data_IF_534363500316
#
_entry.id   IF_534363500316
#
_cell.length_a   1.000
_cell.length_b   1.000
_cell.length_c   1.000
_cell.angle_alpha   90.00
_cell.angle_beta   90.00
_cell.angle_gamma   90.00
#
_symmetry.space_group_name_H-M   'P 1'
#
loop_
_entity.id
_entity.type
_entity.pdbx_description
1 polymer ?
#
# COMPACT_ATOMS: atom_id res chain seq x y z
N UNK A 1 -50.26 32.84 -36.96
CA UNK A 1 -49.61 32.28 -37.57
C UNK A 1 -48.72 32.01 -36.43
N UNK A 2 -48.25 30.29 -35.95
CA UNK A 2 -47.40 30.28 -34.94
C UNK A 2 -46.40 30.33 -35.28
N UNK A 3 -45.61 30.22 -33.97
CA UNK A 3 -43.97 30.36 -34.00
C UNK A 3 -43.81 29.53 -32.90
N UNK A 4 -43.47 27.79 -32.71
CA UNK A 4 -43.65 27.17 -31.93
C UNK A 4 -41.92 27.30 -31.17
N UNK A 5 -41.81 27.48 -29.98
CA UNK A 5 -40.42 27.89 -28.97
C UNK A 5 -39.53 25.96 -28.99
N UNK A 6 -38.85 25.94 -29.56
CA UNK A 6 -37.91 25.12 -29.85
C UNK A 6 -36.90 24.69 -28.52
N UNK A 7 -37.35 23.74 -27.12
CA UNK A 7 -36.06 23.71 -26.41
C UNK A 7 -34.51 23.19 -27.30
N UNK A 8 -33.66 23.84 -27.01
CA UNK A 8 -32.09 22.67 -27.24
C UNK A 8 -31.94 21.57 -26.94
N UNK A 9 -31.67 21.02 -27.96
CA UNK A 9 -31.22 19.93 -27.58
C UNK A 9 -29.87 19.80 -26.28
N UNK A 10 -30.03 19.83 -25.17
CA UNK A 10 -28.72 19.47 -24.51
C UNK A 10 -28.82 17.44 -24.37
N UNK A 11 -27.11 17.50 -24.84
CA UNK A 11 -26.92 16.62 -25.03
C UNK A 11 -27.35 15.37 -23.81
N UNK A 12 -28.42 14.09 -24.05
CA UNK A 12 -28.80 12.87 -23.43
C UNK A 12 -27.41 12.24 -23.21
N UNK A 13 -26.82 12.30 -22.56
CA UNK A 13 -25.98 11.66 -22.28
C UNK A 13 -26.04 9.63 -21.93
N UNK A 14 -25.56 9.11 -22.83
CA UNK A 14 -25.67 7.78 -23.16
C UNK A 14 -26.69 6.77 -21.79
N UNK A 15 -28.10 6.97 -21.71
CA UNK A 15 -28.24 6.28 -20.38
C UNK A 15 -28.86 4.44 -20.80
N UNK A 16 -27.24 4.22 -20.28
CA UNK A 16 -27.37 2.43 -19.94
C UNK A 16 -28.27 1.99 -19.13
N UNK A 17 -29.46 1.92 -19.39
CA UNK A 17 -30.36 1.06 -18.56
C UNK A 17 -29.59 -0.23 -17.42
N UNK A 18 -28.91 -0.07 -16.48
CA UNK A 18 -28.26 -1.48 -15.52
C UNK A 18 -28.85 -2.29 -15.77
N UNK A 19 -28.47 -3.72 -15.74
CA UNK A 19 -28.99 -5.24 -15.33
C UNK A 19 -29.97 -5.43 -14.39
N UNK A 20 -30.30 -4.29 -13.43
CA UNK A 20 -30.53 -4.45 -12.60
C UNK A 20 -32.38 -3.94 -12.13
N UNK A 21 -32.47 -3.15 -13.34
CA UNK A 21 -33.66 -2.91 -13.60
C UNK A 21 -33.78 -1.27 -12.76
N UNK A 22 -33.07 -0.61 -11.72
CA UNK A 22 -33.09 0.43 -11.00
C UNK A 22 -32.19 1.71 -11.61
N UNK A 23 -32.82 3.10 -11.21
CA UNK A 23 -32.17 3.84 -12.03
C UNK A 23 -31.46 4.50 -11.12
N UNK A 24 -29.94 4.73 -11.13
CA UNK A 24 -29.38 5.38 -10.16
C UNK A 24 -28.63 6.10 -10.46
N UNK A 25 -28.74 7.75 -10.54
CA UNK A 25 -27.92 8.67 -10.73
C UNK A 25 -26.69 9.41 -9.69
N UNK A 26 -25.95 8.84 -9.77
CA UNK A 26 -24.74 9.01 -8.90
C UNK A 26 -23.47 9.38 -9.70
N UNK A 27 -22.32 10.32 -9.19
CA UNK A 27 -20.85 10.65 -9.63
C UNK A 27 -20.44 9.28 -9.84
N UNK A 28 -19.39 8.50 -10.39
CA UNK A 28 -18.46 7.35 -10.19
C UNK A 28 -17.15 8.37 -9.53
N UNK A 29 -17.47 7.17 -8.17
CA UNK A 29 -15.72 7.30 -7.54
C UNK A 29 -14.39 7.73 -8.57
N UNK A 30 -14.02 8.42 -8.64
CA UNK A 30 -12.39 8.92 -9.40
C UNK A 30 -11.64 8.35 -8.18
N UNK A 31 -10.21 7.55 -8.46
CA UNK A 31 -9.21 7.29 -7.55
C UNK A 31 -8.84 8.48 -7.29
N UNK A 32 -8.71 8.41 -5.81
CA UNK A 32 -8.08 9.15 -5.33
C UNK A 32 -6.51 8.77 -4.74
N UNK A 33 -5.60 9.27 -4.59
CA UNK A 33 -4.17 9.71 -3.82
C UNK A 33 -4.09 9.55 -2.92
N UNK A 34 -3.74 8.82 -1.80
CA UNK A 34 -3.38 9.10 -0.50
C UNK A 34 -2.01 9.69 -0.01
N UNK A 35 -2.33 11.01 0.39
CA UNK A 35 -0.95 11.94 0.92
C UNK A 35 -0.15 11.37 1.97
N UNK A 36 -0.53 10.35 2.92
CA UNK A 36 0.34 9.60 3.45
C UNK A 36 1.54 8.31 3.19
N UNK A 37 0.67 7.79 1.67
CA UNK A 37 1.56 6.79 1.24
C UNK A 37 2.96 7.95 0.72
N UNK A 38 2.32 9.18 -0.28
CA UNK A 38 3.39 10.05 -0.53
C UNK A 38 4.57 10.19 0.70
N UNK A 39 3.82 10.95 1.71
CA UNK A 39 4.85 11.40 2.69
C UNK A 39 5.55 10.20 3.15
N UNK A 40 5.29 8.61 3.44
CA UNK A 40 6.12 7.68 3.83
C UNK A 40 7.20 6.75 2.57
N UNK A 41 6.49 7.56 1.69
CA UNK A 41 7.61 7.19 -0.04
C UNK A 41 8.72 8.18 0.40
N UNK A 42 8.32 9.57 0.38
CA UNK A 42 9.60 10.22 0.47
C UNK A 42 10.40 10.02 1.73
N UNK A 43 9.84 9.94 2.60
CA UNK A 43 10.66 9.64 3.71
C UNK A 43 11.53 8.47 4.17
N UNK A 44 10.93 7.25 3.45
CA UNK A 44 11.92 6.32 2.65
C UNK A 44 13.18 6.43 2.33
N UNK A 45 12.56 7.38 1.62
CA UNK A 45 13.58 7.81 0.13
C UNK A 45 14.67 8.58 0.93
N UNK A 46 14.36 9.79 1.62
CA UNK A 46 15.43 10.24 2.74
C UNK A 46 16.08 9.26 3.65
N UNK A 47 15.27 8.54 4.34
CA UNK A 47 15.97 7.89 4.67
C UNK A 47 16.93 6.53 4.27
N UNK A 48 16.60 6.49 3.10
CA UNK A 48 18.26 5.57 1.84
C UNK A 48 18.99 6.75 1.46
N UNK A 49 18.87 7.82 1.65
CA UNK A 49 19.87 8.75 1.19
C UNK A 49 20.96 9.08 2.59
N UNK A 50 20.06 8.66 3.48
CA UNK A 50 20.52 9.40 4.70
C UNK A 50 21.41 7.87 5.46
N UNK A 51 21.14 6.77 5.20
CA UNK A 51 21.53 5.49 5.17
C UNK A 51 22.87 5.64 4.36
N UNK A 52 22.97 5.92 3.34
CA UNK A 52 24.22 5.86 2.40
C UNK A 52 24.98 7.02 2.59
N UNK A 53 24.66 8.30 3.06
CA UNK A 53 25.66 9.01 3.74
C UNK A 53 26.77 8.55 5.05
N UNK A 54 25.48 8.04 6.21
CA UNK A 54 26.19 7.58 7.34
C UNK A 54 27.18 6.14 6.80
N UNK A 55 26.89 5.21 6.01
CA UNK A 55 27.81 4.11 5.68
C UNK A 55 29.17 4.88 4.93
N UNK A 56 29.26 5.99 4.24
CA UNK A 56 30.75 6.37 4.21
C UNK A 56 31.47 7.07 4.89
N UNK A 57 30.29 7.80 6.07
CA UNK A 57 31.06 8.46 6.86
C UNK A 57 31.63 7.40 8.19
N UNK A 58 31.01 6.12 8.24
CA UNK A 58 31.28 5.26 9.47
C UNK A 58 32.43 4.05 8.73
N UNK A 59 32.43 3.85 7.33
CA UNK A 59 33.30 3.51 6.85
C UNK A 59 34.70 3.86 7.03
N UNK A 60 35.39 5.26 6.76
CA UNK A 60 36.00 6.00 7.08
C UNK A 60 36.50 5.53 8.67
N UNK A 61 35.42 5.63 9.28
CA UNK A 61 35.74 5.86 11.38
C UNK A 61 36.78 4.35 11.83
N UNK A 62 36.01 3.32 11.10
CA UNK A 62 36.36 2.11 11.25
C UNK A 62 37.55 1.23 10.82
N UNK A 63 38.34 1.90 9.86
CA UNK A 63 39.38 1.67 9.14
C UNK A 63 41.12 1.40 10.28
N UNK A 64 40.69 2.34 10.91
CA UNK A 64 41.84 2.70 11.84
C UNK A 64 42.18 1.60 12.95
N UNK A 65 41.05 0.70 13.01
CA UNK A 65 41.35 -0.41 14.74
C UNK A 65 41.45 -1.42 13.98
N UNK A 66 41.45 -1.69 12.86
CA UNK A 66 41.15 -3.81 12.37
C UNK A 66 42.75 -3.88 12.11
N UNK A 67 43.37 -3.30 11.76
CA UNK A 67 45.33 -3.59 11.20
C UNK A 67 45.80 -4.58 12.34
N UNK A 68 45.29 -4.59 13.89
CA UNK A 68 46.01 -5.12 14.83
C UNK A 68 45.83 -6.44 15.73
N UNK A 69 44.45 -7.61 14.73
CA UNK A 69 43.84 -8.48 15.52
C UNK A 69 44.18 -9.29 14.71
N UNK A 70 44.59 -9.72 13.18
CA UNK A 70 44.69 -10.62 11.90
C UNK A 70 45.46 -11.85 12.79
N UNK A 71 46.04 -12.42 13.78
CA UNK A 71 46.53 -13.29 14.07
C UNK A 71 45.39 -14.18 15.07
N UNK A 72 44.00 -13.92 15.23
CA UNK A 72 43.78 -15.03 16.65
C UNK A 72 42.26 -14.69 15.63
N UNK A 73 41.72 -14.45 14.83
CA UNK A 73 40.91 -14.69 13.70
C UNK A 73 40.77 -16.03 12.92
N UNK A 74 41.95 -16.42 12.41
CA UNK A 74 42.01 -17.85 11.61
C UNK A 74 41.81 -19.49 12.00
N UNK A 75 41.44 -19.46 13.69
CA UNK A 75 41.44 -20.42 14.07
C UNK A 75 39.76 -20.59 14.14
N UNK A 76 39.61 -19.60 14.51
CA UNK A 76 37.75 -19.58 15.04
C UNK A 76 37.33 -19.71 13.71
N UNK A 77 37.76 -18.70 12.58
CA UNK A 77 36.90 -18.91 11.16
C UNK A 77 36.94 -20.49 10.46
N UNK A 78 37.58 -21.22 11.24
CA UNK A 78 37.68 -22.78 10.67
C UNK A 78 37.30 -23.60 11.53
N UNK A 79 36.51 -23.32 12.73
CA UNK A 79 35.43 -24.22 13.26
C UNK A 79 34.41 -23.78 13.07
N UNK A 80 34.13 -22.42 12.73
CA UNK A 80 32.52 -22.01 12.43
C UNK A 80 32.20 -21.83 11.36
N UNK A 81 32.74 -22.52 9.99
CA UNK A 81 32.80 -22.57 8.64
C UNK A 81 31.69 -23.25 8.17
N UNK A 82 31.97 -24.50 8.57
CA UNK A 82 30.90 -25.66 8.14
C UNK A 82 28.86 -24.95 8.50
N UNK A 83 28.68 -24.86 9.80
CA UNK A 83 27.77 -23.95 10.51
C UNK A 83 27.06 -22.83 9.52
N UNK A 84 28.38 -21.60 9.68
CA UNK A 84 27.47 -20.61 8.59
C UNK A 84 27.03 -20.70 7.32
N UNK A 85 27.88 -21.35 6.91
CA UNK A 85 27.63 -21.48 5.45
C UNK A 85 26.82 -22.60 5.16
N UNK A 86 25.92 -23.63 6.13
CA UNK A 86 24.70 -24.27 6.09
C UNK A 86 23.39 -23.15 6.43
N UNK A 87 23.81 -22.45 7.58
CA UNK A 87 22.89 -21.29 8.14
C UNK A 87 22.79 -20.11 6.55
N UNK A 88 23.71 -19.98 5.89
CA UNK A 88 23.84 -19.12 4.77
C UNK A 88 23.35 -18.84 3.92
N UNK A 89 23.10 -20.96 3.34
CA UNK A 89 22.06 -21.52 2.20
C UNK A 89 20.80 -21.22 2.71
N UNK A 90 20.69 -21.74 3.97
CA UNK A 90 19.52 -22.01 4.91
C UNK A 90 18.46 -20.62 4.18
N UNK A 91 19.12 -19.59 4.79
CA UNK A 91 18.75 -18.18 4.87
C UNK A 91 18.44 -17.23 3.47
N UNK A 92 19.49 -17.90 2.86
CA UNK A 92 19.59 -17.02 1.15
C UNK A 92 18.32 -17.57 0.86
N UNK A 93 18.28 -18.95 0.75
CA UNK A 93 17.50 -19.62 -0.30
C UNK A 93 15.86 -20.03 0.42
N UNK A 94 15.48 -20.60 1.75
CA UNK A 94 14.63 -21.09 2.49
C UNK A 94 14.04 -19.78 2.92
N UNK A 95 14.97 -18.35 3.78
CA UNK A 95 14.06 -17.65 4.16
C UNK A 95 12.91 -16.67 3.39
N UNK A 96 13.36 -16.31 1.95
CA UNK A 96 12.39 -15.79 1.06
C UNK A 96 11.43 -16.46 0.91
N UNK A 97 11.96 -18.01 0.26
CA UNK A 97 10.61 -19.00 -0.07
C UNK A 97 9.89 -18.77 0.64
N UNK A 98 9.92 -19.30 2.06
CA UNK A 98 9.20 -18.83 3.25
C UNK A 98 8.44 -17.78 3.38
N UNK A 99 8.84 -17.03 2.97
CA UNK A 99 8.14 -15.26 3.10
C UNK A 99 7.05 -15.58 2.04
N UNK A 100 7.25 -15.57 0.73
CA UNK A 100 6.73 -16.58 -0.20
C UNK A 100 5.47 -16.98 -0.28
N UNK A 101 5.63 -18.23 0.17
CA UNK A 101 5.08 -19.17 0.18
C UNK A 101 3.81 -18.68 1.18
N UNK A 102 3.80 -18.47 2.21
CA UNK A 102 3.06 -17.90 3.28
C UNK A 102 1.93 -16.73 2.92
N UNK A 103 2.50 -16.18 2.00
CA UNK A 103 1.72 -15.01 1.29
C UNK A 103 0.94 -15.36 -0.12
N UNK A 104 1.02 -16.35 -0.95
CA UNK A 104 0.46 -16.71 -2.12
C UNK A 104 -0.59 -18.09 -1.54
N UNK A 105 -0.39 -18.70 -0.38
CA UNK A 105 -1.24 -19.51 0.38
C UNK A 105 -2.80 -18.58 0.87
N UNK A 106 -2.61 -17.50 1.12
CA UNK A 106 -3.45 -16.77 1.34
C UNK A 106 -5.19 -15.90 0.92
N UNK A 107 -4.91 -16.53 -0.43
CA UNK A 107 -6.52 -16.06 -1.48
C UNK A 107 -6.70 -15.06 -1.45
N UNK A 108 -5.91 -13.60 -1.82
CA UNK A 108 -6.37 -12.43 -1.96
C UNK A 108 -6.32 -12.14 -3.53
N UNK A 109 -6.82 -13.10 -4.38
CA UNK A 109 -6.82 -12.80 -5.93
C UNK A 109 -6.84 -11.49 -6.45
N UNK A 110 -8.11 -10.54 -5.94
CA UNK A 110 -7.61 -9.00 -6.40
C UNK A 110 -6.85 -7.92 -5.76
N UNK A 111 -6.12 -8.46 -4.94
CA UNK A 111 -4.93 -7.65 -4.56
C UNK A 111 -3.74 -8.20 -4.55
N UNK A 112 -3.34 -9.28 -5.00
CA UNK A 112 -2.10 -10.39 -5.65
C UNK A 112 -1.37 -10.07 -6.28
N UNK A 113 -2.07 -9.73 -7.50
CA UNK A 113 -1.39 -8.95 -8.24
C UNK A 113 -0.60 -7.55 -8.16
N UNK A 114 -0.97 -6.85 -7.78
CA UNK A 114 -0.32 -5.70 -7.07
C UNK A 114 0.64 -5.98 -5.83
N UNK A 115 0.36 -6.57 -4.95
CA UNK A 115 1.35 -6.96 -3.71
C UNK A 115 2.53 -7.67 -4.42
N UNK A 116 2.57 -8.56 -5.50
CA UNK A 116 3.43 -9.58 -6.59
C UNK A 116 4.54 -8.57 -7.16
N UNK A 117 3.37 -7.54 -7.64
CA UNK A 117 4.23 -6.75 -8.87
C UNK A 117 5.22 -5.34 -7.75
N UNK A 118 4.71 -5.60 -6.50
CA UNK A 118 5.51 -4.63 -5.53
C UNK A 118 6.86 -5.83 -5.39
N UNK A 119 6.40 -6.99 -4.89
CA UNK A 119 7.88 -7.91 -4.79
C UNK A 119 8.56 -7.39 -5.91
N UNK A 120 8.27 -8.23 -7.10
CA UNK A 120 9.15 -8.19 -8.20
C UNK A 120 10.01 -5.99 -8.44
N UNK A 121 9.34 -5.38 -8.26
CA UNK A 121 10.03 -4.09 -8.25
C UNK A 121 10.86 -4.16 -7.02
N UNK A 122 10.45 -4.53 -6.09
CA UNK A 122 11.55 -4.43 -5.00
C UNK A 122 12.60 -5.29 -5.13
N UNK A 123 12.59 -6.38 -5.64
CA UNK A 123 13.65 -6.88 -6.17
C UNK A 123 14.54 -6.81 -6.95
N UNK A 124 13.92 -5.96 -8.13
CA UNK A 124 14.76 -5.13 -9.45
C UNK A 124 15.29 -3.70 -8.50
N UNK A 125 14.24 -3.28 -7.73
CA UNK A 125 15.40 -1.85 -6.86
C UNK A 125 16.90 -2.51 -6.21
N UNK A 126 16.19 -3.52 -5.83
CA UNK A 126 17.69 -4.04 -4.55
C UNK A 126 18.73 -4.40 -5.81
N UNK A 127 18.47 -5.25 -6.92
CA UNK A 127 19.65 -5.31 -8.00
C UNK A 127 19.94 -4.25 -8.42
N UNK A 128 19.21 -3.20 -8.97
CA UNK A 128 19.71 -2.23 -9.51
C UNK A 128 20.81 -1.19 -8.60
N UNK A 129 20.70 -1.04 -7.36
CA UNK A 129 20.95 -0.53 -6.25
C UNK A 129 22.59 -1.67 -6.13
N UNK A 130 22.31 -2.55 -5.47
CA UNK A 130 23.75 -3.80 -5.74
C UNK A 130 24.63 -3.11 -7.12
N UNK A 131 23.89 -3.21 -7.73
CA UNK A 131 24.72 -2.58 -9.32
C UNK A 131 24.69 -1.02 -9.76
N UNK A 132 24.19 -0.53 -9.25
CA UNK A 132 24.90 0.98 -9.03
C UNK A 132 26.02 1.03 -8.10
N UNK A 133 25.81 0.89 -6.93
CA UNK A 133 26.89 0.48 -6.11
C UNK A 133 28.16 -0.27 -6.38
N UNK A 134 27.96 -1.15 -6.52
CA UNK A 134 28.96 -2.11 -7.90
C UNK A 134 29.68 -1.15 -8.80
N UNK A 135 29.23 -0.72 -9.69
CA UNK A 135 29.85 -0.13 -10.92
C UNK A 135 30.01 1.74 -10.64
N UNK A 136 29.05 2.27 -9.87
CA UNK A 136 29.93 3.57 -9.65
C UNK A 136 29.64 4.04 -8.24
N UNK A 137 30.38 3.36 -7.26
CA UNK A 137 30.02 3.78 -5.82
C UNK A 137 31.33 3.94 -5.84
N UNK A 138 32.17 4.87 -4.71
CA UNK A 138 33.12 5.00 -4.19
C UNK A 138 33.51 3.96 -3.40
N UNK A 139 35.15 3.24 -3.45
CA UNK A 139 35.49 2.54 -2.55
C UNK A 139 35.05 2.75 -0.93
N UNK A 140 34.93 3.56 -0.39
CA UNK A 140 34.18 3.27 0.86
C UNK A 140 32.75 3.42 1.00
N UNK A 141 31.84 3.74 -0.27
CA UNK A 141 30.41 3.20 -0.19
C UNK A 141 30.78 1.26 -0.37
N UNK A 142 31.43 1.05 -1.52
CA UNK A 142 31.43 -0.50 -1.61
C UNK A 142 31.76 -1.05 -0.39
N UNK A 143 33.15 -0.47 0.65
CA UNK A 143 33.23 -1.13 1.20
C UNK A 143 31.86 -1.48 2.62
N UNK A 144 31.50 -0.52 2.77
CA UNK A 144 30.10 -0.43 4.02
C UNK A 144 29.31 -0.91 3.35
N UNK A 145 29.11 -1.94 2.20
CA UNK A 145 28.12 -2.56 1.86
C UNK A 145 28.21 -3.96 1.64
N UNK A 146 30.14 -4.14 1.69
CA UNK A 146 30.41 -5.55 1.45
C UNK A 146 30.44 -6.81 2.62
N UNK A 147 30.38 -7.54 1.80
CA UNK A 147 30.56 -9.04 2.82
C UNK A 147 31.85 -10.03 2.64
N UNK A 148 32.52 -10.26 3.07
CA UNK A 148 33.35 -11.35 3.27
C UNK A 148 32.52 -12.87 2.68
N UNK A 149 32.40 -13.24 1.02
CA UNK A 149 31.81 -14.32 0.81
C UNK A 149 33.44 -15.03 0.27
N UNK A 150 34.38 -15.98 0.54
CA UNK A 150 35.07 -16.81 0.60
C UNK A 150 36.69 -15.76 0.36
N UNK A 151 36.96 -15.54 -0.50
CA UNK A 151 38.05 -15.04 -0.62
C UNK A 151 37.73 -13.10 -1.44
N UNK A 152 36.63 -12.88 -1.70
CA UNK A 152 35.83 -12.20 -2.33
C UNK A 152 35.12 -10.88 -1.40
N UNK A 153 35.04 -9.98 -1.63
CA UNK A 153 34.37 -9.40 -1.20
C UNK A 153 33.26 -8.77 -2.00
N UNK A 154 31.93 -8.89 -1.55
CA UNK A 154 30.65 -8.84 -2.52
C UNK A 154 29.66 -8.03 -1.60
N UNK A 155 29.19 -6.91 -2.73
CA UNK A 155 28.04 -5.73 -1.94
C UNK A 155 26.90 -7.00 -2.39
N UNK A 156 26.28 -6.63 -1.16
CA UNK A 156 25.09 -7.76 -0.45
C UNK A 156 24.56 -6.55 -0.33
N UNK A 157 23.18 -6.77 -1.28
CA UNK A 157 21.94 -6.43 -0.77
C UNK A 157 20.84 -7.33 -0.57
N UNK A 158 20.50 -8.21 -0.40
CA UNK A 158 19.31 -9.42 -0.31
C UNK A 158 17.95 -8.74 -0.79
N UNK A 159 18.42 -9.30 -2.32
CA UNK A 159 16.89 -8.50 -3.18
C UNK A 159 15.86 -9.56 -3.36
N UNK A 160 15.84 -10.73 -2.30
CA UNK A 160 14.44 -11.43 -2.13
C UNK A 160 13.93 -10.69 -1.00
N UNK A 161 14.34 -10.68 0.35
CA UNK A 161 14.30 -9.68 1.41
C UNK A 161 13.67 -8.21 1.11
N UNK A 162 14.39 -7.54 0.22
CA UNK A 162 13.67 -6.27 -0.27
C UNK A 162 12.16 -6.24 -1.04
N UNK A 163 11.99 -7.53 -1.72
CA UNK A 163 10.87 -8.04 -2.52
C UNK A 163 9.83 -8.26 -1.37
N UNK A 164 10.20 -8.89 -0.07
CA UNK A 164 9.17 -9.41 0.74
C UNK A 164 8.99 -7.96 1.73
N UNK A 165 9.91 -6.93 1.54
CA UNK A 165 9.36 -5.71 2.57
C UNK A 165 8.23 -5.09 1.59
N UNK A 166 8.72 -4.89 0.51
CA UNK A 166 8.03 -4.09 -0.73
C UNK A 166 6.30 -4.82 -0.54
N UNK A 167 6.32 -6.24 -1.19
CA UNK A 167 5.21 -7.05 -0.64
C UNK A 167 4.60 -6.62 0.54
N UNK A 168 4.98 -6.56 1.75
CA UNK A 168 4.38 -6.44 3.14
C UNK A 168 3.92 -4.99 3.11
N UNK A 169 4.45 -4.21 2.83
CA UNK A 169 4.37 -2.78 2.53
C UNK A 169 3.19 -2.29 1.85
N UNK A 170 3.20 -2.75 1.07
CA UNK A 170 2.04 -3.01 -0.57
C UNK A 170 0.74 -3.46 0.20
N UNK A 171 0.97 -4.38 0.93
CA UNK A 171 -0.33 -5.22 1.56
C UNK A 171 -0.80 -4.42 2.54
N UNK A 172 -0.43 -3.92 3.36
CA UNK A 172 -0.68 -2.77 4.26
C UNK A 172 -1.35 -3.29 5.14
N UNK A 173 -2.01 -1.82 5.90
CA UNK A 173 -2.85 -2.41 7.37
C UNK A 173 -4.35 -2.53 6.82
N UNK A 174 -4.68 -2.48 5.71
CA UNK A 174 -6.55 -2.52 5.36
C UNK A 174 -6.82 -4.37 5.56
N UNK A 175 -5.78 -4.97 5.73
CA UNK A 175 -6.31 -5.97 6.62
C UNK A 175 -6.05 -6.45 7.94
N UNK A 176 -6.69 -5.73 8.68
CA UNK A 176 -6.99 -5.31 10.26
C UNK A 176 -6.41 -6.58 11.10
N UNK A 177 -5.46 -8.02 10.55
CA UNK A 177 -5.05 -8.92 10.96
C UNK A 177 -4.00 -8.68 11.41
N UNK A 178 -3.83 -9.42 12.83
CA UNK A 178 -2.47 -9.32 13.99
C UNK A 178 -1.63 -10.23 12.78
N UNK A 179 -1.45 -10.67 11.90
CA UNK A 179 -0.62 -11.95 11.16
C UNK A 179 0.16 -10.42 9.71
N UNK A 180 -0.07 -9.70 9.89
CA UNK A 180 0.61 -8.73 8.90
C UNK A 180 1.68 -8.02 10.35
N UNK A 181 1.92 -7.81 11.32
CA UNK A 181 2.60 -7.45 12.32
C UNK A 181 3.67 -9.01 12.46
N UNK A 182 3.57 -10.19 12.40
CA UNK A 182 4.31 -10.97 12.51
C UNK A 182 4.75 -11.04 11.47
N UNK A 183 4.58 -11.37 10.45
CA UNK A 183 5.44 -11.13 9.17
C UNK A 183 6.78 -10.20 9.03
N UNK A 184 6.34 -9.16 9.97
CA UNK A 184 7.28 -7.78 10.14
C UNK A 184 8.36 -8.55 10.90
N UNK A 185 7.88 -8.93 12.07
CA UNK A 185 8.83 -9.52 13.27
C UNK A 185 9.55 -11.18 12.45
N UNK A 186 9.03 -12.01 11.66
CA UNK A 186 9.95 -12.61 10.89
C UNK A 186 10.83 -11.75 10.08
N UNK A 187 10.29 -10.86 9.55
CA UNK A 187 11.74 -10.56 8.45
C UNK A 187 12.66 -9.51 9.28
N UNK A 188 12.45 -8.57 10.47
CA UNK A 188 13.07 -8.43 11.52
C UNK A 188 14.07 -9.37 11.98
N UNK A 189 13.65 -10.55 12.34
CA UNK A 189 14.22 -11.73 12.70
C UNK A 189 15.26 -12.16 11.60
N UNK A 190 15.08 -12.48 10.63
CA UNK A 190 15.59 -12.98 9.31
C UNK A 190 16.65 -11.93 9.18
N UNK A 191 16.49 -10.31 9.60
CA UNK A 191 17.33 -10.03 9.39
C UNK A 191 18.46 -9.93 10.44
N UNK A 192 18.12 -10.27 11.27
CA UNK A 192 18.75 -9.74 12.76
C UNK A 192 19.64 -11.14 12.63
N UNK A 193 19.38 -12.67 12.45
CA UNK A 193 20.46 -13.68 12.36
C UNK A 193 21.21 -12.98 10.82
N UNK A 194 20.82 -12.91 9.58
CA UNK A 194 21.51 -12.38 8.94
C UNK A 194 22.73 -11.53 9.38
N UNK A 195 22.26 -10.61 10.09
CA UNK A 195 23.28 -9.51 10.50
C UNK A 195 24.46 -10.24 11.22
N UNK A 196 24.07 -11.21 12.27
CA UNK A 196 24.77 -11.90 13.40
C UNK A 196 25.55 -12.86 12.60
N UNK A 197 25.35 -13.41 11.64
CA UNK A 197 25.94 -14.56 11.29
C UNK A 197 27.18 -13.51 9.78
N UNK A 198 26.60 -12.33 9.82
CA UNK A 198 27.87 -11.62 8.49
C UNK A 198 27.46 -11.73 7.51
N UNK A 199 26.12 -12.16 7.18
CA UNK A 199 25.51 -12.36 5.82
C UNK A 199 25.14 -10.96 5.15
N UNK A 200 25.00 -10.12 6.00
CA UNK A 200 24.31 -8.81 5.74
C UNK A 200 25.28 -7.60 6.10
N UNK A 201 25.81 -6.80 5.91
CA UNK A 201 26.50 -5.49 6.70
C UNK A 201 24.92 -4.59 7.42
N UNK A 202 25.33 -3.89 8.16
CA UNK A 202 24.23 -2.73 9.03
C UNK A 202 23.40 -1.65 8.10
N UNK A 203 24.40 -1.30 7.00
CA UNK A 203 23.94 -0.41 6.11
C UNK A 203 22.83 -0.97 5.18
N UNK A 204 23.45 -2.18 4.76
CA UNK A 204 22.82 -2.84 3.68
C UNK A 204 21.29 -3.76 4.24
N UNK A 205 21.67 -3.90 5.41
CA UNK A 205 19.71 -4.48 5.58
C UNK A 205 18.75 -3.08 6.00
N UNK A 206 19.31 -2.01 6.56
CA UNK A 206 18.71 -1.04 6.61
C UNK A 206 18.06 -0.30 4.96
N UNK A 207 19.31 -0.89 4.03
CA UNK A 207 18.36 -0.16 3.20
C UNK A 207 17.52 -1.32 2.46
N UNK A 208 17.91 -2.72 2.54
CA UNK A 208 16.85 -3.66 2.37
C UNK A 208 15.63 -3.42 2.00
N UNK A 209 15.22 -2.76 3.78
CA UNK A 209 13.92 -2.84 4.46
C UNK A 209 13.86 -1.47 3.28
N UNK A 210 14.31 -0.26 3.35
CA UNK A 210 14.05 0.94 3.10
C UNK A 210 13.39 0.87 1.58
N UNK A 211 14.27 0.40 0.61
CA UNK A 211 13.94 0.14 -0.19
C UNK A 211 12.56 -0.77 -1.02
N UNK A 212 12.38 -1.88 0.28
CA UNK A 212 11.55 -2.32 0.09
C UNK A 212 10.05 -1.09 0.35
N UNK A 213 10.41 -0.36 1.15
CA UNK A 213 8.79 0.56 1.53
C UNK A 213 8.93 1.57 0.99
N UNK A 214 10.08 2.50 0.46
CA UNK A 214 10.03 3.30 -0.99
C UNK A 214 9.28 2.39 -2.08
N UNK A 215 9.41 1.02 -2.62
CA UNK A 215 8.80 0.29 -3.91
C UNK A 215 7.28 0.39 -3.02
N UNK A 216 6.74 -0.55 -2.08
CA UNK A 216 5.83 -0.72 -1.68
C UNK A 216 5.07 0.78 -1.28
N UNK A 217 5.06 1.66 -1.31
CA UNK A 217 4.57 3.20 -0.65
C UNK A 217 4.59 3.97 -2.27
N UNK A 218 5.50 3.69 -3.08
CA UNK A 218 5.19 4.55 -4.24
C UNK A 218 4.27 4.10 -5.38
N UNK A 219 4.04 2.27 -5.22
CA UNK A 219 3.28 1.89 -5.78
C UNK A 219 1.88 1.81 -5.51
N UNK A 220 2.06 1.75 -3.91
CA UNK A 220 0.44 1.97 -3.39
C UNK A 220 -0.15 3.47 -3.83
N UNK A 221 1.20 4.40 -4.09
CA UNK A 221 0.46 5.84 -3.45
C UNK A 221 0.31 5.80 -5.46
N UNK A 222 0.67 5.18 -6.71
CA UNK A 222 0.26 5.46 -7.53
C UNK A 222 -1.01 4.21 -8.29
N UNK A 223 -1.08 2.80 -7.71
CA UNK A 223 -2.02 2.37 -7.98
C UNK A 223 -3.22 3.13 -7.41
N UNK A 224 -3.17 3.95 -6.35
CA UNK A 224 -4.83 4.36 -6.18
C UNK A 224 -5.71 3.67 -5.25
N UNK A 225 -6.77 4.12 -4.66
CA UNK A 225 -7.70 3.09 -3.85
C UNK A 225 -8.91 3.28 -5.24
N UNK A 226 -9.19 2.02 -5.37
CA UNK A 226 -10.53 1.26 -6.32
C UNK A 226 -11.12 1.61 -4.43
N UNK A 227 -12.46 2.63 -4.51
CA UNK A 227 -12.88 2.55 -3.60
C UNK A 227 -13.84 1.00 -3.45
N UNK A 228 -13.84 0.34 -2.15
CA UNK A 228 -14.46 -0.76 -2.10
C UNK A 228 -15.94 -0.65 -1.61
N UNK A 229 -16.20 0.91 -2.19
CA UNK A 229 -17.72 1.24 -1.70
C UNK A 229 -18.62 0.53 -2.56
N UNK A 230 -20.31 -0.15 -2.55
CA UNK A 230 -20.84 -0.73 -3.02
C UNK A 230 -21.40 0.41 -4.14
N UNK A 231 -21.36 0.15 -5.41
CA UNK A 231 -22.12 1.27 -6.32
C UNK A 231 -22.71 0.23 -7.10
N UNK A 232 -23.57 0.94 -8.25
CA UNK A 232 -24.38 -0.62 -9.04
C UNK A 232 -25.08 -1.30 -8.25
N UNK A 233 -25.18 -2.60 -8.59
CA UNK A 233 -25.69 -3.23 -8.57
C UNK A 233 -25.47 -4.12 -7.34
N UNK A 234 -24.05 -3.52 -6.79
CA UNK A 234 -23.98 -4.16 -5.39
C UNK A 234 -24.73 -3.66 -4.14
N UNK A 235 -24.89 -2.20 -4.53
CA UNK A 235 -25.79 -0.91 -3.84
C UNK A 235 -27.29 -1.61 -3.83
N UNK A 236 -28.02 -1.79 -5.32
CA UNK A 236 -29.03 -2.39 -4.81
C UNK A 236 -29.45 -3.83 -4.87
N UNK A 237 -28.28 -4.79 -4.40
CA UNK A 237 -28.41 -6.44 -3.84
C UNK A 237 -28.54 -5.74 -2.06
N UNK A 238 -27.34 -4.82 -1.60
CA UNK A 238 -27.47 -4.37 0.08
C UNK A 238 -28.85 -4.12 0.11
N UNK A 239 -29.24 -3.01 -0.50
CA UNK A 239 -30.58 -2.77 -0.45
C UNK A 239 -31.73 -3.43 -0.76
N UNK A 240 -32.05 -4.43 -1.31
CA UNK A 240 -32.75 -5.54 -1.37
C UNK A 240 -32.88 -6.26 -0.25
N UNK A 241 -31.35 -6.77 0.29
CA UNK A 241 -31.05 -7.71 1.20
C UNK A 241 -32.08 -7.24 2.42
N UNK A 242 -31.82 -5.92 2.57
CA UNK A 242 -32.66 -5.14 3.61
C UNK A 242 -33.80 -4.94 3.68
N UNK A 243 -34.53 -5.59 2.43
CA UNK A 243 -36.03 -5.43 2.61
C UNK A 243 -36.51 -4.52 1.63
N UNK A 244 -36.34 -3.70 0.98
CA UNK A 244 -36.41 -3.01 0.21
C UNK A 244 -36.42 -3.31 -1.25
N UNK A 245 -37.39 -2.88 -1.64
CA UNK A 245 -37.21 -3.16 -3.27
C UNK A 245 -37.12 -1.84 -4.38
N UNK A 246 -35.72 -1.41 -4.51
CA UNK A 246 -35.60 0.08 -4.90
C UNK A 246 -35.63 0.05 -6.12
N UNK A 247 -36.57 1.42 -6.79
CA UNK A 247 -36.65 1.74 -8.45
C UNK A 247 -36.10 3.00 -8.85
N UNK A 248 -35.43 3.65 -7.88
CA UNK A 248 -35.09 4.91 -7.90
C UNK A 248 -34.02 5.26 -7.01
N UNK A 249 -32.57 5.63 -6.88
CA UNK A 249 -31.56 6.05 -6.32
C UNK A 249 -30.89 7.06 -6.89
N UNK A 250 -31.12 8.40 -5.97
CA UNK A 250 -30.56 9.52 -6.68
C UNK A 250 -29.60 10.25 -5.32
N UNK A 251 -28.47 10.56 -5.53
CA UNK A 251 -27.48 10.88 -4.21
C UNK A 251 -27.98 12.02 -4.12
N UNK A 252 -28.03 12.55 -2.76
CA UNK A 252 -28.52 13.59 -2.33
C UNK A 252 -27.50 14.94 -2.63
N UNK A 253 -26.28 14.71 -2.68
CA UNK A 253 -25.36 15.65 -2.90
C UNK A 253 -25.83 16.42 -4.65
N UNK A 254 -26.19 15.52 -5.42
CA UNK A 254 -26.75 15.88 -6.72
C UNK A 254 -27.89 16.74 -6.73
N UNK A 255 -28.70 16.56 -5.77
CA UNK A 255 -29.90 16.95 -5.92
C UNK A 255 -29.80 18.23 -5.47
N UNK A 256 -29.34 18.61 -4.63
CA UNK A 256 -28.70 19.81 -3.66
C UNK A 256 -28.46 20.86 -4.63
N UNK A 257 -27.16 20.21 -5.50
CA UNK A 257 -26.38 20.90 -6.69
C UNK A 257 -27.40 21.17 -7.96
N UNK A 258 -28.44 20.35 -7.69
CA UNK A 258 -29.55 20.68 -9.35
C UNK A 258 -30.27 21.94 -8.84
N UNK A 259 -30.81 21.93 -7.83
CA UNK A 259 -31.71 22.58 -7.19
C UNK A 259 -31.87 23.58 -5.93
N UNK A 260 -30.91 24.77 -6.43
CA UNK A 260 -30.45 25.88 -4.96
C UNK A 260 -31.55 26.43 -4.46
N UNK A 261 -32.46 26.06 -4.25
CA UNK A 261 -33.90 27.10 -3.90
C UNK A 261 -35.02 26.39 -3.87
N UNK A 262 -35.61 25.53 -3.96
CA UNK A 262 -37.17 24.84 -4.16
C UNK A 262 -37.32 25.08 -2.57
N UNK A 263 -38.72 25.33 -2.96
CA UNK A 263 -39.78 25.34 -1.62
C UNK A 263 -40.60 24.24 -1.22
N UNK A 264 -40.54 23.62 0.35
CA UNK A 264 -42.05 22.92 0.38
C UNK A 264 -41.95 21.76 0.64
N UNK A 265 -41.25 20.48 0.09
CA UNK A 265 -40.79 19.23 -0.19
C UNK A 265 -39.85 18.87 0.85
N UNK A 266 -38.79 20.26 0.94
CA UNK A 266 -37.28 19.69 1.88
C UNK A 266 -37.02 19.92 3.11
N UNK A 267 -38.33 19.67 3.71
CA UNK A 267 -38.26 19.21 5.41
C UNK A 267 -37.35 18.18 6.15
N UNK A 268 -37.48 16.85 5.51
CA UNK A 268 -37.28 15.83 5.64
C UNK A 268 -35.78 15.56 5.14
N UNK A 269 -35.67 16.68 3.69
CA UNK A 269 -34.37 16.45 3.27
C UNK A 269 -33.43 17.41 3.78
N UNK A 270 -33.55 18.17 4.67
CA UNK A 270 -32.80 18.64 5.54
C UNK A 270 -32.03 17.76 6.57
N UNK A 271 -32.71 16.94 6.75
CA UNK A 271 -31.84 15.95 7.59
C UNK A 271 -30.67 14.77 6.83
N UNK A 272 -31.04 14.82 5.85
CA UNK A 272 -30.30 13.70 5.06
C UNK A 272 -29.14 14.84 4.37
N UNK A 273 -29.53 16.39 4.39
CA UNK A 273 -28.56 17.28 4.42
C UNK A 273 -27.37 17.24 5.48
N UNK A 274 -27.91 17.64 6.39
CA UNK A 274 -27.44 17.54 7.80
C UNK A 274 -26.62 16.26 8.08
N UNK A 275 -27.01 14.83 7.73
CA UNK A 275 -25.92 14.09 7.40
C UNK A 275 -24.58 14.09 6.74
N UNK A 276 -25.06 14.39 5.32
CA UNK A 276 -24.10 14.65 4.56
C UNK A 276 -22.71 15.51 4.76
N UNK A 277 -23.73 16.29 5.39
CA UNK A 277 -22.60 17.86 6.19
C UNK A 277 -21.74 16.98 7.34
N UNK A 278 -22.40 16.34 8.23
CA UNK A 278 -21.83 16.06 9.56
C UNK A 278 -21.04 14.78 9.64
N UNK A 279 -21.11 14.18 8.32
CA UNK A 279 -20.01 13.08 8.13
C UNK A 279 -19.60 12.68 6.44
N UNK A 280 -18.98 12.32 5.98
CA UNK A 280 -18.54 12.10 4.56
C UNK A 280 -19.27 10.79 4.21
N UNK A 281 -20.65 10.59 4.54
CA UNK A 281 -21.30 9.43 4.52
C UNK A 281 -22.03 9.84 2.89
N UNK A 282 -22.05 8.81 2.20
CA UNK A 282 -22.92 8.82 0.73
C UNK A 282 -24.66 8.55 1.35
N UNK A 283 -25.26 9.51 1.15
CA UNK A 283 -26.77 9.79 1.14
C UNK A 283 -27.59 9.69 -0.50
N UNK A 284 -28.40 8.73 -0.37
CA UNK A 284 -29.28 8.82 -1.69
C UNK A 284 -30.38 8.52 -1.10
N UNK A 285 -31.09 9.17 -2.01
CA UNK A 285 -32.84 9.57 -1.88
C UNK A 285 -33.29 8.53 -2.55
N UNK A 286 -33.43 7.11 -2.15
CA UNK A 286 -34.58 5.76 -2.41
C UNK A 286 -35.99 6.47 -2.84
N UNK A 287 -36.29 6.04 -4.08
CA UNK A 287 -37.96 5.61 -3.76
C UNK A 287 -37.97 4.01 -4.14
N UNK A 288 -39.26 3.35 -3.62
CA UNK A 288 -39.29 2.41 -3.52
C UNK A 288 -40.41 1.69 -4.62
N UNK A 289 -40.96 0.80 -4.36
CA UNK A 289 -41.97 0.22 -5.96
C UNK A 289 -43.65 0.72 -5.25
N UNK A 290 -44.10 0.85 -3.85
CA UNK A 290 -44.38 1.31 -3.14
C UNK A 290 -44.78 2.67 -3.01
N UNK A 291 -43.56 3.41 -3.74
CA UNK A 291 -43.91 4.93 -3.82
C UNK A 291 -43.29 5.74 -2.53
N UNK A 292 -42.79 4.77 -1.36
CA UNK A 292 -42.40 5.45 -0.63
C UNK A 292 -40.91 5.96 -0.63
N UNK A 293 -40.61 7.22 -0.13
CA UNK A 293 -39.39 7.68 -0.03
C UNK A 293 -38.60 8.01 1.25
N UNK A 294 -37.10 6.75 1.03
CA UNK A 294 -36.06 6.74 2.15
C UNK A 294 -34.70 7.06 1.77
N UNK A 295 -34.43 7.55 2.89
CA UNK A 295 -32.77 7.63 3.65
C UNK A 295 -32.14 6.65 3.30
N UNK A 296 -31.30 6.37 2.57
CA UNK A 296 -30.36 5.20 2.66
C UNK A 296 -28.45 5.94 2.30
N UNK A 297 -28.23 5.93 4.09
CA UNK A 297 -27.07 6.41 4.26
C UNK A 297 -26.49 5.00 4.18
N UNK A 298 -25.22 4.65 3.11
CA UNK A 298 -24.43 3.88 3.03
C UNK A 298 -22.87 4.21 3.54
N UNK A 299 -22.57 3.42 4.67
CA UNK A 299 -21.43 3.72 5.54
C UNK A 299 -19.89 2.70 4.63
N UNK A 300 -19.41 3.62 4.40
CA UNK A 300 -17.95 3.39 3.45
C UNK A 300 -16.88 2.76 4.90
N UNK A 301 -16.01 1.47 4.91
CA UNK A 301 -15.48 1.30 6.07
C UNK A 301 -14.02 2.05 6.22
N UNK A 302 -13.63 2.28 4.68
CA UNK A 302 -12.09 3.34 4.76
C UNK A 302 -12.18 4.04 5.71
N UNK A 303 -13.03 4.73 6.28
CA UNK A 303 -12.50 6.40 7.05
C UNK A 303 -13.39 6.33 8.82
N UNK A 304 -13.25 5.61 9.42
CA UNK A 304 -14.31 5.24 10.77
C UNK A 304 -12.48 5.73 11.72
N UNK A 305 -11.23 5.34 11.53
CA UNK A 305 -10.23 6.06 11.84
C UNK A 305 -9.97 6.69 12.72
N UNK A 306 -10.58 8.29 11.67
CA UNK A 306 -10.10 9.62 11.83
C UNK A 306 -10.97 10.35 13.11
N UNK A 307 -11.98 9.80 13.19
CA UNK A 307 -12.52 10.62 13.97
C UNK A 307 -12.55 10.47 15.73
N UNK A 308 -10.97 9.63 16.02
CA UNK A 308 -10.61 10.01 17.40
C UNK A 308 -9.51 10.71 18.22
N UNK A 309 -9.46 11.31 16.89
CA UNK A 309 -8.16 12.41 16.99
C UNK A 309 -8.69 13.82 17.10
N UNK A 310 -9.95 14.30 16.61
CA UNK A 310 -10.14 15.16 16.68
C UNK A 310 -11.10 15.69 17.66
N UNK A 311 -10.84 14.66 18.70
CA UNK A 311 -11.34 15.26 20.64
C UNK A 311 -10.24 14.75 21.73
N UNK A 312 -9.36 16.08 21.51
CA UNK A 312 -8.47 16.20 22.45
C UNK A 312 -7.84 17.37 22.16
#
# INVERSE_FOLDING_TARGET
MSSPYRPGSVGLARRVSPEHGVRIVDTPATRVHHPADLLGAVLAATGVALVVVLAVYASGTTSGLTEDVQGIASVVRRILFVPVTVLEGLITFIAPVVVLAELVWRRLVRHALEAVAAAVLGILAALLATWLITEFGIPELREAFSVTSGAQRVVTIPALVTGTAALLTMAGPRSRRRTVGASWNLLWLVLGIALVTGLITLPGALITVLLGRLVGLGLRYLSGVSSERAYGATLVDGIRRAGFDPVRLTRVQDVTAQHPGGDGELAVDLGAVAITRQGDHRVYALTTQSGERLDVVVLDGDRQVLGVLART
#
